data_IF_235701990270
#
_entry.id   IF_235701990270
#
_cell.length_a   1.000
_cell.length_b   1.000
_cell.length_c   1.000
_cell.angle_alpha   90.00
_cell.angle_beta   90.00
_cell.angle_gamma   90.00
#
_symmetry.space_group_name_H-M   'P 1'
#
loop_
_entity.id
_entity.type
_entity.pdbx_description
1 polymer ?
#
# COMPACT_ATOMS: atom_id res chain seq x y z
N UNK A 1 22.60 -26.26 8.39
CA UNK A 1 20.68 -25.98 7.94
C UNK A 1 20.18 -26.99 8.73
N UNK A 2 20.26 -28.37 8.26
CA UNK A 2 19.85 -29.11 9.13
C UNK A 2 20.24 -29.41 10.57
N UNK A 3 21.16 -29.12 10.95
CA UNK A 3 22.26 -29.48 12.62
C UNK A 3 21.55 -28.43 13.16
N UNK A 4 21.79 -27.05 12.50
CA UNK A 4 20.85 -26.14 13.79
C UNK A 4 19.18 -25.65 13.75
N UNK A 5 18.17 -26.09 12.67
CA UNK A 5 17.14 -26.75 12.24
C UNK A 5 16.76 -27.69 13.70
N UNK A 6 17.29 -28.88 13.56
CA UNK A 6 17.58 -30.07 14.54
C UNK A 6 17.48 -29.24 16.48
N UNK A 7 18.74 -28.52 16.07
CA UNK A 7 18.73 -27.95 17.29
C UNK A 7 18.29 -27.26 18.24
N UNK A 8 17.37 -26.19 17.41
CA UNK A 8 16.48 -25.32 17.57
C UNK A 8 15.39 -25.77 18.23
N UNK A 9 15.03 -27.44 17.68
CA UNK A 9 13.89 -28.15 18.18
C UNK A 9 13.95 -28.90 19.48
N UNK A 10 15.45 -29.38 19.32
CA UNK A 10 15.69 -30.56 20.40
C UNK A 10 15.59 -30.28 21.97
N UNK A 11 14.97 -28.65 21.84
CA UNK A 11 14.33 -27.98 23.09
C UNK A 11 13.03 -27.88 23.66
N UNK A 12 12.26 -29.04 22.84
CA UNK A 12 11.11 -29.60 22.95
C UNK A 12 10.81 -30.86 23.54
N UNK A 13 10.47 -31.12 24.79
CA UNK A 13 10.57 -32.63 25.30
C UNK A 13 9.58 -33.30 24.62
N UNK A 14 9.47 -34.43 23.83
CA UNK A 14 8.86 -35.73 23.18
C UNK A 14 8.16 -35.00 21.83
N UNK A 15 8.90 -34.33 21.26
CA UNK A 15 8.35 -33.62 19.79
C UNK A 15 9.53 -34.17 18.90
N UNK A 16 9.16 -35.27 17.84
CA UNK A 16 10.08 -35.99 17.41
C UNK A 16 9.84 -35.37 16.02
N UNK A 17 10.91 -34.83 15.13
CA UNK A 17 11.17 -34.38 13.53
C UNK A 17 12.01 -35.04 12.54
N UNK A 18 11.28 -34.95 11.87
CA UNK A 18 12.03 -36.08 10.26
C UNK A 18 11.84 -34.83 9.06
N UNK A 19 12.74 -34.73 8.68
CA UNK A 19 13.33 -33.69 7.56
C UNK A 19 12.55 -34.71 6.09
N UNK A 20 11.65 -34.55 5.21
CA UNK A 20 11.18 -35.59 4.39
C UNK A 20 11.37 -35.06 3.00
N UNK A 21 12.18 -33.73 2.89
CA UNK A 21 12.70 -33.30 1.57
C UNK A 21 13.26 -31.27 1.38
N UNK A 22 13.71 -31.22 0.90
CA UNK A 22 13.60 -29.60 0.42
C UNK A 22 14.13 -29.48 -1.39
N UNK A 23 13.29 -28.62 -1.63
CA UNK A 23 12.98 -28.04 -3.03
C UNK A 23 13.38 -26.53 -3.22
N UNK A 24 13.80 -26.50 -4.29
CA UNK A 24 13.82 -24.53 -4.52
C UNK A 24 12.68 -23.80 -4.26
N UNK A 25 13.07 -22.63 -3.78
CA UNK A 25 11.66 -21.67 -4.11
C UNK A 25 11.17 -20.79 -5.31
N UNK A 26 10.62 -20.07 -5.24
CA UNK A 26 10.50 -19.40 -6.85
C UNK A 26 11.42 -17.65 -6.77
N UNK A 27 11.75 -17.55 -5.23
CA UNK A 27 12.22 -16.57 -5.15
C UNK A 27 13.27 -16.46 -4.35
N UNK A 28 14.30 -17.44 -4.51
CA UNK A 28 15.52 -18.01 -4.54
C UNK A 28 15.21 -18.87 -2.88
N UNK A 29 14.47 -18.93 -2.35
CA UNK A 29 14.31 -19.58 -1.06
C UNK A 29 14.04 -20.82 -1.41
N UNK A 30 14.65 -21.34 -0.62
CA UNK A 30 14.25 -23.33 -0.19
C UNK A 30 13.54 -23.75 0.53
N UNK A 31 12.02 -24.17 0.13
CA UNK A 31 11.28 -24.89 0.86
C UNK A 31 11.88 -26.50 1.23
N UNK A 32 11.53 -26.56 2.88
CA UNK A 32 11.94 -27.72 3.28
C UNK A 32 10.47 -27.93 4.01
N UNK A 33 10.55 -29.42 3.88
CA UNK A 33 9.54 -30.17 4.12
C UNK A 33 9.96 -31.04 5.06
N UNK A 34 8.98 -30.91 6.41
CA UNK A 34 9.48 -31.43 7.52
C UNK A 34 8.00 -32.00 8.34
N UNK A 35 8.16 -33.39 8.94
CA UNK A 35 7.29 -34.22 9.81
C UNK A 35 7.85 -33.57 11.31
N UNK A 36 6.61 -33.63 11.42
CA UNK A 36 6.39 -33.42 13.40
C UNK A 36 5.75 -34.31 13.75
N UNK A 37 6.10 -34.99 15.27
CA UNK A 37 5.28 -36.09 15.70
C UNK A 37 5.52 -35.60 17.09
N UNK A 38 4.54 -35.74 17.74
CA UNK A 38 4.36 -35.45 19.14
C UNK A 38 2.80 -35.93 20.27
N UNK A 39 3.67 -36.90 21.22
CA UNK A 39 2.56 -37.91 22.29
C UNK A 39 1.70 -36.33 22.67
N UNK A 40 0.65 -36.79 22.77
CA UNK A 40 -0.81 -36.13 23.52
C UNK A 40 -1.88 -36.88 24.36
N UNK A 41 -1.11 -36.08 25.74
CA UNK A 41 -1.64 -36.56 26.85
C UNK A 41 -3.30 -37.24 26.27
N UNK A 42 -3.85 -38.68 26.59
CA UNK A 42 -4.94 -39.30 26.29
C UNK A 42 -5.17 -39.62 24.31
N UNK A 43 -4.12 -39.99 23.49
CA UNK A 43 -4.34 -40.28 22.12
C UNK A 43 -3.71 -41.78 22.21
N UNK A 44 -3.66 -42.75 21.93
CA UNK A 44 -3.22 -44.18 21.76
C UNK A 44 -2.17 -43.81 20.72
N UNK A 45 -2.44 -42.92 19.90
CA UNK A 45 -1.78 -42.94 18.69
C UNK A 45 -0.70 -41.38 18.58
N UNK A 46 0.30 -41.35 18.32
CA UNK A 46 1.23 -39.98 18.18
C UNK A 46 0.91 -38.97 17.22
N UNK A 47 0.49 -37.96 17.40
CA UNK A 47 -0.31 -36.61 16.86
C UNK A 47 0.86 -36.59 15.42
N UNK A 48 0.69 -36.18 14.20
CA UNK A 48 1.52 -36.06 13.44
C UNK A 48 1.40 -35.40 12.00
N UNK A 49 2.05 -33.75 12.21
CA UNK A 49 1.65 -32.91 11.30
C UNK A 49 2.83 -32.78 10.28
N UNK A 50 2.90 -32.72 8.95
CA UNK A 50 3.39 -32.06 7.79
C UNK A 50 4.07 -30.47 8.01
N UNK A 51 4.49 -30.19 8.01
CA UNK A 51 5.09 -28.44 8.31
C UNK A 51 6.15 -28.55 7.21
N UNK A 52 5.79 -27.04 6.19
CA UNK A 52 6.72 -26.82 5.20
C UNK A 52 7.64 -25.54 5.75
N UNK A 53 8.54 -25.31 5.84
CA UNK A 53 9.86 -24.06 6.10
C UNK A 53 10.01 -23.68 4.69
N UNK A 54 10.07 -22.32 4.59
CA UNK A 54 10.25 -21.43 3.62
C UNK A 54 11.23 -20.86 4.09
N UNK A 55 12.86 -20.84 3.41
CA UNK A 55 14.14 -20.43 4.53
C UNK A 55 14.90 -19.57 3.46
N UNK A 56 15.02 -18.08 3.31
CA UNK A 56 15.85 -17.44 2.70
C UNK A 56 17.73 -17.19 3.08
N UNK A 57 18.25 -17.08 2.57
CA UNK A 57 19.73 -17.18 2.43
C UNK A 57 20.07 -15.50 3.39
N UNK A 58 20.93 -15.60 3.93
CA UNK A 58 21.57 -14.81 4.38
C UNK A 58 23.08 -14.67 4.07
N UNK A 59 23.94 -13.00 4.48
CA UNK A 59 25.06 -13.87 4.42
C UNK A 59 25.77 -14.29 5.26
N UNK A 60 25.07 -14.33 6.87
CA UNK A 60 25.28 -15.36 7.41
C UNK A 60 23.64 -15.87 8.15
N UNK A 61 23.65 -16.92 7.48
CA UNK A 61 22.96 -18.30 8.08
C UNK A 61 21.80 -18.56 7.13
N UNK A 62 20.65 -18.90 7.69
CA UNK A 62 19.45 -18.95 7.25
C UNK A 62 18.47 -18.09 7.77
N UNK A 63 17.02 -17.96 7.36
CA UNK A 63 15.86 -17.05 7.93
C UNK A 63 14.72 -18.23 7.77
N UNK A 64 13.75 -18.49 9.13
CA UNK A 64 12.66 -19.16 7.96
C UNK A 64 11.59 -18.08 7.91
N UNK A 65 11.46 -18.12 6.67
CA UNK A 65 10.22 -17.00 6.37
C UNK A 65 8.81 -17.24 6.74
N UNK A 66 8.12 -18.49 6.33
CA UNK A 66 7.27 -19.20 6.65
C UNK A 66 7.20 -20.30 7.17
N UNK A 67 6.35 -20.62 7.82
CA UNK A 67 5.99 -22.00 8.34
C UNK A 67 4.30 -22.34 7.92
N UNK A 68 4.36 -23.87 7.19
CA UNK A 68 2.62 -23.93 6.62
C UNK A 68 3.12 -25.07 6.69
N UNK A 69 0.75 -25.73 6.47
CA UNK A 69 0.80 -27.19 6.66
C UNK A 69 0.73 -27.14 4.67
N UNK A 70 0.01 -28.69 5.22
CA UNK A 70 -0.50 -29.64 3.70
C UNK A 70 -1.14 -28.63 3.08
N UNK A 71 -2.25 -28.46 3.72
CA UNK A 71 -3.43 -28.05 3.42
C UNK A 71 -3.12 -26.27 3.01
N UNK A 72 -2.59 -25.35 3.78
CA UNK A 72 -2.11 -24.05 3.45
C UNK A 72 -0.97 -23.91 2.16
N UNK A 73 -0.25 -25.31 2.27
CA UNK A 73 0.93 -25.25 1.05
C UNK A 73 -0.21 -25.12 -0.72
N UNK A 74 -1.45 -26.25 -0.25
CA UNK A 74 -1.92 -26.56 -1.79
C UNK A 74 -2.89 -25.46 -1.72
N UNK A 75 -3.22 -24.84 -0.84
CA UNK A 75 -3.97 -23.28 -0.78
C UNK A 75 -3.19 -22.12 -1.32
N UNK A 76 -2.03 -22.10 -1.10
CA UNK A 76 -1.13 -21.13 -1.49
C UNK A 76 -0.42 -21.35 -2.89
N UNK A 77 -0.81 -23.05 -3.33
CA UNK A 77 -0.17 -23.06 -4.79
C UNK A 77 -1.51 -23.31 -5.75
N UNK A 78 -2.30 -23.29 -4.69
CA UNK A 78 -4.01 -23.00 -5.76
C UNK A 78 -4.13 -20.97 -5.82
N UNK A 79 -3.88 -20.72 -4.83
CA UNK A 79 -3.33 -19.21 -4.60
C UNK A 79 -2.82 -18.67 -5.57
N UNK A 80 -1.75 -19.14 -6.15
CA UNK A 80 -0.48 -19.12 -6.85
C UNK A 80 -1.30 -18.48 -8.21
N UNK A 81 -2.35 -18.78 -8.62
CA UNK A 81 -3.05 -18.20 -10.21
C UNK A 81 -3.56 -16.50 -9.30
N UNK A 82 -3.47 -16.38 -8.34
CA UNK A 82 -4.47 -14.68 -7.72
C UNK A 82 -3.75 -14.99 -6.53
N UNK A 83 -2.40 -13.75 -6.69
CA UNK A 83 -1.96 -12.68 -5.97
C UNK A 83 -2.96 -12.95 -4.44
N UNK A 84 -1.77 -13.46 -3.87
CA UNK A 84 -2.43 -13.35 -2.35
C UNK A 84 -2.79 -11.77 -1.46
N UNK A 85 -2.65 -11.04 -2.08
CA UNK A 85 -3.34 -9.53 -1.88
C UNK A 85 -4.15 -9.28 -2.81
N UNK A 86 -4.85 -9.58 -3.78
CA UNK A 86 -5.73 -9.20 -5.01
C UNK A 86 -6.48 -10.68 -4.31
N UNK A 87 -7.38 -10.76 -3.50
CA UNK A 87 -8.53 -11.49 -2.94
C UNK A 87 -9.92 -10.68 -2.73
N UNK A 88 -10.41 -10.38 -3.98
CA UNK A 88 -11.80 -9.13 -4.05
C UNK A 88 -12.92 -9.80 -3.38
N UNK A 89 -12.69 -11.42 -2.80
CA UNK A 89 -13.58 -11.86 -1.83
C UNK A 89 -12.98 -11.44 -0.38
N UNK A 90 -12.07 -11.51 -0.20
CA UNK A 90 -11.49 -11.50 1.41
C UNK A 90 -11.99 -10.24 2.35
N UNK A 91 -11.96 -9.16 1.80
CA UNK A 91 -13.05 -7.97 2.11
C UNK A 91 -14.90 -8.04 2.14
N UNK A 92 -15.34 -9.25 1.66
CA UNK A 92 -16.03 -9.04 0.95
C UNK A 92 -17.47 -10.36 1.88
N UNK A 93 -16.54 -11.54 1.75
CA UNK A 93 -17.25 -13.03 2.11
C UNK A 93 -18.08 -12.80 3.45
N UNK A 94 -19.04 -12.72 3.89
CA UNK A 94 -19.44 -12.70 5.30
C UNK A 94 -19.68 -11.63 5.89
N UNK A 95 -19.79 -10.30 5.03
CA UNK A 95 -19.68 -8.84 5.81
C UNK A 95 -21.07 -8.48 5.70
N UNK A 96 -22.06 -8.04 6.63
CA UNK A 96 -23.84 -7.24 6.24
C UNK A 96 -23.31 -6.49 5.17
N UNK A 97 -24.42 -6.15 4.47
CA UNK A 97 -24.74 -5.36 3.60
C UNK A 97 -23.90 -3.63 3.86
N UNK A 98 -24.65 -3.39 5.28
CA UNK A 98 -24.31 -2.42 6.15
C UNK A 98 -23.14 -1.88 5.97
N UNK A 99 -22.28 -3.18 6.11
CA UNK A 99 -20.45 -2.45 6.26
C UNK A 99 -19.88 -2.58 4.80
N UNK A 100 -20.59 -2.89 4.19
CA UNK A 100 -19.95 -2.84 2.68
C UNK A 100 -20.40 -1.73 2.12
N UNK A 101 -21.67 -0.74 1.97
CA UNK A 101 -22.03 0.38 1.95
C UNK A 101 -21.62 1.12 2.50
N UNK A 102 -20.88 1.21 3.79
CA UNK A 102 -19.71 2.06 4.76
C UNK A 102 -18.58 2.23 4.12
N UNK A 103 -18.04 0.95 3.98
CA UNK A 103 -16.86 0.91 3.05
C UNK A 103 -16.76 1.28 1.62
N UNK A 104 -17.80 1.40 1.02
CA UNK A 104 -17.82 1.96 -0.48
C UNK A 104 -17.94 3.70 -0.14
N UNK A 105 -18.36 3.86 0.62
CA UNK A 105 -19.02 5.54 0.42
C UNK A 105 -17.50 5.92 1.31
N UNK A 106 -16.69 5.25 1.71
CA UNK A 106 -15.24 5.82 2.17
C UNK A 106 -14.08 5.87 0.88
N UNK A 107 -14.35 5.10 0.35
CA UNK A 107 -13.19 4.84 -0.87
C UNK A 107 -13.53 6.20 -1.85
N UNK A 108 -13.06 6.99 -1.79
CA UNK A 108 -12.34 8.30 -2.82
C UNK A 108 -10.99 9.01 -2.10
N UNK A 109 -10.72 10.28 -2.79
CA UNK A 109 -10.06 11.17 -2.53
C UNK A 109 -10.59 11.61 -1.48
N UNK A 110 -10.20 12.43 -0.08
CA UNK A 110 -10.76 12.88 0.67
C UNK A 110 -9.33 14.22 0.88
N UNK A 111 -10.34 15.61 1.12
CA UNK A 111 -9.16 16.79 1.27
C UNK A 111 -10.20 17.23 2.54
N UNK A 112 -8.65 17.92 3.72
CA UNK A 112 -9.20 18.97 4.17
C UNK A 112 -7.98 20.18 4.34
N UNK A 113 -7.95 21.16 4.88
CA UNK A 113 -7.11 22.08 5.13
C UNK A 113 -5.83 21.97 5.51
N UNK A 114 -5.58 20.73 5.86
CA UNK A 114 -3.97 20.23 6.58
C UNK A 114 -4.47 18.97 6.13
N UNK A 115 -4.68 17.83 5.16
CA UNK A 115 -4.67 16.95 5.26
C UNK A 115 -5.20 16.40 4.08
N UNK A 116 -4.87 15.20 3.17
CA UNK A 116 -5.35 14.41 2.40
C UNK A 116 -5.10 13.09 2.51
N UNK A 117 -6.51 12.44 2.00
CA UNK A 117 -6.51 10.99 2.53
C UNK A 117 -6.70 10.21 0.52
N UNK A 118 -6.27 9.44 0.36
CA UNK A 118 -6.34 8.34 -0.75
C UNK A 118 -6.87 7.19 0.12
N UNK A 119 -8.10 6.56 -0.41
CA UNK A 119 -8.58 5.24 0.37
C UNK A 119 -9.43 4.45 -0.88
N UNK A 120 -8.93 3.22 -0.83
CA UNK A 120 -9.77 2.26 -1.16
C UNK A 120 -9.88 1.30 -0.27
N UNK A 121 -10.76 -0.49 -0.51
CA UNK A 121 -11.26 -0.94 0.62
C UNK A 121 -9.97 -1.94 1.29
N UNK A 122 -8.20 -1.88 0.67
CA UNK A 122 -7.48 -2.30 1.29
C UNK A 122 -6.34 -1.44 1.94
N UNK A 123 -6.57 0.32 0.81
CA UNK A 123 -5.17 0.46 1.38
C UNK A 123 -5.79 2.06 1.89
N UNK A 124 -4.81 2.65 2.09
CA UNK A 124 -5.35 4.05 2.54
C UNK A 124 -3.55 4.54 2.72
N UNK A 125 -3.46 5.98 1.75
CA UNK A 125 -2.32 6.86 1.97
C UNK A 125 -2.89 7.76 2.51
N UNK A 126 -2.15 8.34 3.64
CA UNK A 126 -2.89 9.58 4.25
C UNK A 126 -1.27 10.66 4.04
N UNK A 127 -1.32 11.65 3.98
CA UNK A 127 -0.82 13.00 4.07
C UNK A 127 -1.18 14.31 5.47
N UNK A 128 -0.81 14.25 6.23
CA UNK A 128 -0.82 15.72 7.31
C UNK A 128 -0.17 16.15 7.90
N UNK A 129 -0.13 17.93 7.53
CA UNK A 129 0.95 18.70 8.23
C UNK A 129 0.33 18.60 9.64
N UNK A 130 1.88 18.67 10.33
CA UNK A 130 2.12 18.22 11.56
C UNK A 130 1.57 20.00 12.27
N UNK A 131 0.63 19.76 13.47
CA UNK A 131 0.30 20.69 13.89
C UNK A 131 1.00 21.58 14.68
N UNK A 132 2.08 21.35 15.10
CA UNK A 132 2.91 22.20 15.40
C UNK A 132 3.92 22.53 14.68
N UNK A 133 3.99 22.25 13.65
CA UNK A 133 4.86 22.77 12.51
C UNK A 133 4.23 23.30 11.03
N UNK A 134 4.61 24.63 10.29
CA UNK A 134 3.74 24.36 9.00
C UNK A 134 4.65 24.16 7.96
N UNK A 135 5.70 23.37 8.85
CA UNK A 135 6.33 22.83 7.47
C UNK A 135 6.62 21.57 7.62
N UNK A 136 6.22 20.37 8.79
CA UNK A 136 6.05 19.73 9.27
C UNK A 136 5.34 18.64 8.43
N UNK A 137 5.60 17.20 7.61
CA UNK A 137 4.70 16.71 7.10
C UNK A 137 4.83 15.00 7.53
N UNK A 138 3.56 14.67 8.21
CA UNK A 138 3.45 13.32 8.13
C UNK A 138 2.91 12.58 6.65
N UNK A 139 3.22 11.71 6.09
CA UNK A 139 2.64 10.90 5.40
C UNK A 139 2.88 9.24 6.05
N UNK A 140 1.31 8.61 6.13
CA UNK A 140 1.25 7.14 6.25
C UNK A 140 0.26 6.61 5.21
N UNK A 141 1.03 5.23 5.39
CA UNK A 141 0.59 4.03 4.71
C UNK A 141 -0.03 3.15 5.63
N UNK A 142 -1.37 2.92 5.04
CA UNK A 142 -1.95 1.56 5.81
C UNK A 142 -2.70 0.42 5.39
N UNK A 143 -2.55 -0.55 5.65
CA UNK A 143 -3.22 -1.94 5.12
C UNK A 143 -5.05 -2.02 5.83
N UNK A 144 -5.45 -1.87 5.00
CA UNK A 144 -7.47 -2.10 6.23
C UNK A 144 -7.47 -3.48 5.61
N UNK A 145 -8.71 -3.63 6.80
CA UNK A 145 -8.99 -4.67 6.67
C UNK A 145 -10.53 -4.90 7.73
N UNK A 146 -11.59 -4.72 6.92
CA UNK A 146 -13.06 -5.12 7.94
C UNK A 146 -13.53 -6.36 8.04
N UNK A 147 -13.80 -5.94 9.47
CA UNK A 147 -14.72 -6.79 9.98
C UNK A 147 -16.00 -6.66 10.58
N UNK A 148 -16.72 -7.49 10.95
CA UNK A 148 -18.06 -7.20 11.69
C UNK A 148 -18.21 -6.55 12.85
N UNK A 149 -17.40 -5.89 13.22
CA UNK A 149 -17.12 -5.17 14.45
C UNK A 149 -16.75 -3.80 13.88
N UNK A 150 -16.11 -3.79 13.16
CA UNK A 150 -15.29 -2.23 12.71
C UNK A 150 -14.60 -2.47 11.34
N UNK A 151 -13.26 -1.83 11.73
CA UNK A 151 -12.04 -1.65 10.99
C UNK A 151 -10.61 -1.81 11.70
N UNK A 152 -10.05 -2.81 10.89
CA UNK A 152 -8.43 -3.18 11.46
C UNK A 152 -7.46 -2.17 10.49
N UNK A 153 -7.09 -0.73 11.27
CA UNK A 153 -5.93 -0.12 10.30
C UNK A 153 -4.40 -0.64 10.72
N UNK A 154 -3.80 -1.46 10.04
CA UNK A 154 -2.44 -1.82 10.14
C UNK A 154 -1.51 -0.82 9.18
N UNK A 155 -1.39 0.27 10.33
CA UNK A 155 -0.39 1.20 10.28
C UNK A 155 1.56 0.56 9.63
N UNK A 156 1.57 0.52 8.09
CA UNK A 156 3.18 -0.22 8.05
C UNK A 156 4.34 0.72 7.67
N UNK A 157 3.74 2.30 7.44
CA UNK A 157 4.64 2.65 7.00
C UNK A 157 4.08 4.11 7.80
N UNK A 158 5.03 5.19 8.21
CA UNK A 158 5.34 6.20 8.89
C UNK A 158 6.20 6.99 8.69
N UNK A 159 6.27 8.23 7.86
CA UNK A 159 7.60 8.94 7.50
C UNK A 159 6.90 10.44 8.03
N UNK A 160 7.69 11.32 8.56
CA UNK A 160 7.45 12.58 9.12
C UNK A 160 8.95 12.85 8.42
N UNK A 161 8.69 14.39 8.46
CA UNK A 161 9.66 15.54 7.23
C UNK A 161 9.28 16.77 7.61
N UNK A 162 10.24 17.57 7.95
CA UNK A 162 10.31 18.78 7.93
C UNK A 162 11.48 19.54 7.62
N UNK A 163 11.48 20.21 6.54
CA UNK A 163 12.11 20.83 5.81
C UNK A 163 13.16 22.40 5.93
N UNK A 164 12.73 22.63 6.98
CA UNK A 164 13.29 23.60 7.43
C UNK A 164 14.47 23.32 8.67
N UNK A 165 14.12 22.83 9.79
CA UNK A 165 14.66 22.18 10.52
C UNK A 165 15.76 21.00 10.26
N UNK A 166 15.25 20.33 8.82
CA UNK A 166 15.72 19.01 7.91
C UNK A 166 15.64 17.69 9.46
N UNK A 167 14.86 17.55 9.83
CA UNK A 167 14.59 16.82 10.76
C UNK A 167 13.96 15.72 9.83
N UNK A 168 13.88 14.05 9.82
CA UNK A 168 12.88 13.62 9.31
C UNK A 168 13.25 12.31 10.75
N UNK A 169 11.68 11.63 10.51
CA UNK A 169 11.62 10.26 11.16
C UNK A 169 10.94 9.29 10.43
N UNK A 170 11.25 7.67 10.36
CA UNK A 170 11.01 6.77 9.55
C UNK A 170 10.63 5.81 10.27
N UNK A 171 9.50 5.03 10.54
CA UNK A 171 9.38 3.81 11.05
C UNK A 171 8.30 3.04 9.94
N UNK A 172 8.78 1.95 9.54
CA UNK A 172 8.68 0.83 8.20
C UNK A 172 8.57 -0.84 8.40
N UNK A 173 7.31 -1.02 8.89
CA UNK A 173 7.04 -2.55 8.45
C UNK A 173 7.00 -3.09 7.34
N UNK A 174 7.40 -4.39 6.87
CA UNK A 174 6.68 -4.88 5.16
C UNK A 174 5.54 -4.32 5.07
N UNK A 175 5.48 -3.34 4.11
CA UNK A 175 4.23 -2.92 3.51
C UNK A 175 3.15 -4.05 3.12
N UNK A 176 3.59 -4.92 2.66
CA UNK A 176 2.91 -6.20 1.97
C UNK A 176 2.54 -7.30 2.75
N UNK A 177 2.88 -7.69 3.66
CA UNK A 177 2.44 -8.50 4.76
C UNK A 177 1.67 -8.30 6.37
N UNK A 178 0.96 -8.99 6.31
CA UNK A 178 0.02 -8.83 7.10
C UNK A 178 0.55 -9.60 8.31
N UNK A 179 1.52 -10.81 8.31
CA UNK A 179 1.94 -11.35 9.06
C UNK A 179 3.36 -11.24 9.74
N UNK A 180 3.90 -10.24 9.10
CA UNK A 180 5.31 -10.00 9.25
C UNK A 180 5.43 -8.14 9.95
N UNK A 181 5.46 -8.59 11.09
CA UNK A 181 5.60 -7.29 12.46
C UNK A 181 6.81 -6.83 12.79
N UNK A 182 7.84 -7.17 11.96
CA UNK A 182 9.09 -6.97 12.58
C UNK A 182 9.93 -5.88 11.96
N UNK A 183 10.15 -4.49 12.05
CA UNK A 183 10.50 -3.20 11.12
C UNK A 183 11.89 -3.29 10.85
N UNK A 184 11.75 -3.34 8.93
CA UNK A 184 12.71 -3.30 8.89
C UNK A 184 13.65 -1.68 8.48
N UNK A 185 12.69 -0.58 9.04
CA UNK A 185 13.49 0.77 9.86
C UNK A 185 12.76 1.23 11.21
N UNK A 186 13.19 1.75 11.93
CA UNK A 186 13.02 2.16 13.61
C UNK A 186 13.61 3.02 13.93
N UNK A 187 12.78 4.74 13.68
CA UNK A 187 13.22 5.29 15.22
C UNK A 187 12.42 4.32 16.11
N UNK A 188 13.12 4.78 17.25
CA UNK A 188 12.23 4.09 18.67
C UNK A 188 11.23 4.88 18.86
N UNK A 189 10.75 6.07 18.97
CA UNK A 189 10.09 7.01 19.29
C UNK A 189 8.61 7.10 18.38
N UNK A 190 8.88 6.30 17.24
CA UNK A 190 7.44 5.99 16.40
C UNK A 190 6.67 4.80 16.11
N UNK A 191 7.74 3.99 16.93
CA UNK A 191 7.24 2.16 17.21
C UNK A 191 5.86 2.20 17.82
N UNK A 192 5.39 2.78 18.85
CA UNK A 192 4.25 2.80 18.99
C UNK A 192 2.78 3.13 18.29
N UNK A 193 3.36 4.18 17.16
CA UNK A 193 2.49 4.11 16.19
C UNK A 193 2.20 3.64 15.28
N UNK A 194 3.27 2.91 14.77
CA UNK A 194 3.04 2.26 14.23
C UNK A 194 2.47 0.70 14.70
N UNK A 195 1.44 -0.11 14.45
CA UNK A 195 0.42 -0.77 15.25
C UNK A 195 -0.79 -1.26 14.53
N UNK A 196 -1.28 -2.51 15.03
CA UNK A 196 -2.45 -2.51 14.67
C UNK A 196 -3.69 -1.58 15.47
N UNK A 197 -4.08 -0.94 14.67
CA UNK A 197 -5.36 0.21 15.31
C UNK A 197 -6.78 -0.42 15.10
N UNK A 198 -7.37 -1.55 15.97
CA UNK A 198 -8.75 -2.06 15.74
C UNK A 198 -9.99 -0.51 15.94
N UNK A 199 -10.57 -0.51 14.94
CA UNK A 199 -11.19 1.00 15.04
C UNK A 199 -12.74 0.14 15.23
N UNK A 200 -13.34 0.31 16.23
CA UNK A 200 -14.45 -0.12 16.54
C UNK A 200 -15.68 0.64 15.51
N UNK A 201 -16.39 0.12 15.00
CA UNK A 201 -17.59 0.56 14.49
C UNK A 201 -19.11 0.49 15.32
N UNK A 202 -19.29 1.89 15.64
CA UNK A 202 -19.84 2.74 16.47
C UNK A 202 -21.22 3.34 15.73
N UNK A 203 -22.75 3.52 16.50
CA UNK A 203 -23.66 4.32 16.02
C UNK A 203 -23.73 5.31 16.70
N UNK A 204 -23.88 6.74 16.21
CA UNK A 204 -24.03 8.29 16.69
C UNK A 204 -25.03 8.93 16.11
N UNK A 205 -26.25 8.95 16.43
CA UNK A 205 -26.88 9.74 16.18
C UNK A 205 -27.68 9.28 15.03
N UNK A 206 -27.84 8.03 14.33
CA UNK A 206 -28.44 6.94 13.58
C UNK A 206 -27.04 6.83 12.62
N UNK A 207 -26.00 7.50 12.44
CA UNK A 207 -24.79 7.63 11.46
C UNK A 207 -23.73 6.76 11.88
N UNK A 208 -23.15 6.07 11.03
CA UNK A 208 -22.32 4.61 11.43
C UNK A 208 -20.63 5.68 11.94
N UNK A 209 -20.38 5.49 12.83
CA UNK A 209 -18.85 6.17 13.23
C UNK A 209 -17.59 5.08 13.30
N UNK A 210 -16.42 5.28 13.03
CA UNK A 210 -15.23 4.63 13.55
C UNK A 210 -14.96 5.22 14.68
N UNK A 211 -14.71 4.45 15.54
CA UNK A 211 -14.02 4.47 16.32
C UNK A 211 -12.67 4.31 17.05
N UNK A 212 -11.54 4.93 17.31
CA UNK A 212 -9.89 4.23 17.42
C UNK A 212 -9.66 3.68 18.69
N UNK A 213 -8.48 3.13 19.15
CA UNK A 213 -7.96 2.85 20.62
C UNK A 213 -8.85 3.73 21.17
N UNK A 214 -7.37 5.00 20.89
CA UNK A 214 -6.87 6.31 21.31
C UNK A 214 -7.97 7.41 21.17
N UNK A 215 -9.21 6.73 20.90
CA UNK A 215 -10.26 7.66 21.23
C UNK A 215 -11.35 8.62 20.15
N UNK A 216 -9.96 8.83 19.05
CA UNK A 216 -10.53 9.39 17.67
C UNK A 216 -11.60 8.52 16.70
N UNK A 217 -12.10 10.17 16.48
CA UNK A 217 -13.33 9.45 15.54
C UNK A 217 -13.58 9.75 14.24
N UNK A 218 -13.92 9.19 13.19
CA UNK A 218 -14.26 9.46 11.70
C UNK A 218 -15.53 8.92 11.59
N UNK A 219 -16.57 10.23 11.48
CA UNK A 219 -17.76 10.50 11.10
C UNK A 219 -17.75 11.14 9.57
N UNK A 220 -18.46 9.68 8.40
CA UNK A 220 -19.59 10.23 7.64
C UNK A 220 -20.75 10.63 7.76
N UNK A 221 -20.75 11.94 7.69
CA UNK A 221 -21.49 12.56 7.88
C UNK A 221 -22.90 12.39 6.59
N UNK A 222 -24.06 12.87 6.85
CA UNK A 222 -25.40 12.19 5.55
C UNK A 222 -25.09 13.45 4.24
N UNK A 223 -24.24 14.65 4.62
CA UNK A 223 -23.90 15.62 3.34
C UNK A 223 -22.46 15.53 2.44
N UNK A 224 -22.06 13.77 2.69
CA UNK A 224 -21.23 13.30 2.13
C UNK A 224 -19.73 13.62 2.58
N UNK A 225 -19.50 14.61 3.86
CA UNK A 225 -18.33 15.07 4.29
C UNK A 225 -18.19 14.25 5.59
N UNK A 226 -16.46 14.37 5.59
CA UNK A 226 -16.40 12.94 6.98
C UNK A 226 -15.57 14.48 7.46
N UNK A 227 -15.69 14.30 8.80
CA UNK A 227 -15.13 14.56 10.04
C UNK A 227 -14.14 13.62 10.71
N UNK A 228 -12.83 13.77 11.25
CA UNK A 228 -11.82 13.00 12.38
C UNK A 228 -12.32 14.02 13.43
N UNK A 229 -12.48 13.69 14.34
CA UNK A 229 -12.58 14.32 16.38
C UNK A 229 -11.50 13.84 16.56
N UNK A 230 -11.44 14.44 17.67
CA UNK A 230 -9.86 13.97 18.71
C UNK A 230 -10.91 13.07 19.65
N UNK A 231 -9.77 12.84 21.07
CA UNK A 231 -10.33 11.76 21.92
C UNK A 231 -11.64 12.53 22.61
N UNK A 232 -11.65 13.96 22.59
CA UNK A 232 -12.21 14.81 23.82
C UNK A 232 -13.20 15.18 22.41
N UNK A 233 -12.94 14.43 21.04
CA UNK A 233 -14.58 14.70 20.59
C UNK A 233 -14.80 16.62 20.52
N UNK A 234 -13.18 17.02 20.05
CA UNK A 234 -12.74 18.07 19.08
C UNK A 234 -12.66 17.90 17.39
N UNK A 235 -13.49 18.68 16.79
CA UNK A 235 -13.21 18.38 15.60
C UNK A 235 -11.81 18.72 15.40
N UNK A 236 -11.48 17.79 14.53
CA UNK A 236 -9.27 17.88 14.06
C UNK A 236 -9.40 18.27 12.63
N UNK A 237 -10.18 17.40 11.97
CA UNK A 237 -10.67 17.60 10.41
C UNK A 237 -11.25 17.77 10.30
N UNK A 238 -11.82 19.13 9.13
CA UNK A 238 -13.44 18.43 8.13
C UNK A 238 -12.44 18.33 6.82
N UNK A 239 -13.53 16.93 5.93
CA UNK A 239 -13.04 16.18 4.97
C UNK A 239 -14.34 16.29 3.55
N UNK A 240 -13.71 16.76 2.47
CA UNK A 240 -14.90 16.64 1.28
C UNK A 240 -13.87 15.89 0.55
N UNK A 241 -14.97 14.84 -0.32
CA UNK A 241 -14.47 14.07 -0.89
C UNK A 241 -14.45 14.49 -2.39
N UNK A 242 -13.59 14.85 -2.86
CA UNK A 242 -13.08 15.46 -4.27
C UNK A 242 -12.96 14.48 -5.38
N UNK A 243 -12.71 13.15 -5.42
CA UNK A 243 -13.12 11.84 -5.78
C UNK A 243 -13.51 10.92 -5.18
N UNK A 244 -14.45 10.11 -5.86
CA UNK A 244 -14.95 8.90 -5.46
C UNK A 244 -14.32 7.68 -6.03
N UNK A 245 -13.52 6.77 -5.71
CA UNK A 245 -13.42 5.69 -6.37
C UNK A 245 -13.82 4.49 -6.30
N UNK A 246 -14.42 3.91 -7.51
CA UNK A 246 -14.58 2.59 -7.43
C UNK A 246 -14.31 1.53 -7.62
N UNK A 247 -14.53 0.52 -6.48
CA UNK A 247 -13.46 -0.56 -6.28
C UNK A 247 -14.33 -1.67 -7.74
N UNK A 248 -13.62 -2.57 -8.36
CA UNK A 248 -14.10 -2.97 -9.20
C UNK A 248 -13.99 -4.60 -8.89
N UNK A 249 -14.79 -5.68 -8.95
CA UNK A 249 -14.97 -6.81 -8.73
C UNK A 249 -14.08 -7.43 -9.71
N UNK A 250 -13.92 -7.50 -10.71
CA UNK A 250 -13.48 -7.94 -12.21
C UNK A 250 -12.10 -7.13 -12.27
N UNK A 251 -11.38 -7.78 -13.17
CA UNK A 251 -9.95 -7.16 -13.42
C UNK A 251 -10.47 -6.77 -14.97
N UNK A 252 -10.35 -4.58 -14.80
CA UNK A 252 -10.51 -4.45 -16.40
C UNK A 252 -10.10 -4.79 -17.34
N UNK A 253 -10.54 -4.83 -18.70
CA UNK A 253 -9.47 -4.66 -20.02
C UNK A 253 -9.22 -3.61 -20.18
N UNK A 254 -7.79 -4.10 -20.36
CA UNK A 254 -6.79 -2.83 -20.71
C UNK A 254 -6.54 -2.89 -22.55
N UNK A 255 -6.87 -2.21 -23.10
CA UNK A 255 -6.45 -2.30 -24.39
C UNK A 255 -4.97 -2.70 -24.85
N UNK A 256 -4.10 -2.59 -25.89
CA UNK A 256 -3.45 -2.76 -26.31
C UNK A 256 -3.14 -1.26 -26.86
N UNK A 257 -1.35 -0.95 -26.59
CA UNK A 257 -0.92 0.80 -27.20
C UNK A 257 -1.67 0.88 -28.84
N UNK A 258 -1.63 -0.27 -29.68
CA UNK A 258 -1.74 -0.49 -30.67
C UNK A 258 -4.11 -0.59 -31.20
N UNK A 259 -4.27 -0.85 -30.12
CA UNK A 259 -5.71 -0.80 -30.53
C UNK A 259 -6.63 -0.16 -29.95
N UNK A 260 -5.76 1.52 -28.63
CA UNK A 260 -6.84 2.79 -28.61
C UNK A 260 -6.13 3.76 -28.34
N UNK A 261 -6.19 4.94 -28.10
CA UNK A 261 -5.09 6.02 -28.05
C UNK A 261 -3.86 5.98 -26.91
N UNK A 262 -3.30 7.22 -27.13
CA UNK A 262 -1.88 6.08 -25.46
C UNK A 262 -2.30 6.72 -24.75
N UNK A 263 -2.90 7.71 -24.80
CA UNK A 263 -3.78 8.55 -23.17
C UNK A 263 -4.64 7.85 -22.89
N UNK A 264 -5.47 7.28 -23.59
CA UNK A 264 -6.28 6.13 -23.17
C UNK A 264 -5.56 5.13 -22.32
N UNK A 265 -4.49 4.32 -23.00
CA UNK A 265 -3.58 3.42 -22.38
C UNK A 265 -2.63 3.56 -21.49
N UNK A 266 -2.53 4.65 -21.39
CA UNK A 266 -1.24 5.40 -20.38
C UNK A 266 -2.46 5.52 -18.71
N UNK A 267 -3.51 6.55 -19.06
CA UNK A 267 -4.34 6.30 -18.03
C UNK A 267 -5.40 4.60 -17.74
N UNK A 268 -5.40 4.20 -18.03
CA UNK A 268 -6.32 2.75 -17.87
C UNK A 268 -5.07 1.78 -17.17
N UNK A 269 -3.66 1.85 -17.77
CA UNK A 269 -2.94 0.89 -17.39
C UNK A 269 -2.48 0.81 -16.05
N UNK A 270 -2.52 2.19 -15.34
CA UNK A 270 -1.91 2.50 -14.03
C UNK A 270 -3.07 2.32 -12.77
N UNK A 271 -4.40 2.65 -13.68
CA UNK A 271 -5.61 2.22 -12.45
C UNK A 271 -5.55 1.50 -11.33
N UNK A 272 -5.25 1.61 -10.28
CA UNK A 272 -5.65 0.27 -9.18
C UNK A 272 -4.39 0.85 -7.83
N UNK A 273 -4.79 -0.12 -6.99
CA UNK A 273 -3.95 0.40 -5.58
C UNK A 273 -3.27 -1.24 -6.23
N UNK A 274 -1.54 -0.93 -5.67
CA UNK A 274 -0.56 -1.95 -5.91
C UNK A 274 0.60 -1.82 -4.94
N UNK A 275 1.06 -2.81 -4.81
CA UNK A 275 2.60 -2.99 -4.08
C UNK A 275 3.73 -3.54 -5.00
N UNK A 276 4.40 -2.55 -5.42
CA UNK A 276 5.59 -2.67 -6.22
C UNK A 276 6.99 -3.29 -5.05
N UNK A 277 7.62 -3.45 -6.35
CA UNK A 277 9.08 -4.35 -5.65
C UNK A 277 9.90 -2.82 -6.56
N UNK A 278 10.59 -2.37 -4.98
CA UNK A 278 12.00 -1.82 -5.66
C UNK A 278 13.06 -2.54 -5.37
N UNK A 279 14.27 -2.84 -5.84
CA UNK A 279 15.51 -3.40 -5.91
C UNK A 279 15.41 -4.36 -5.26
N UNK A 280 14.68 -5.49 -5.52
CA UNK A 280 13.77 -7.01 -5.18
C UNK A 280 13.90 -6.99 -4.06
N UNK A 281 13.46 -6.16 -2.78
CA UNK A 281 13.60 -6.33 -1.36
C UNK A 281 12.80 -5.19 -0.89
N UNK A 282 12.52 -4.33 -1.23
CA UNK A 282 11.54 -3.06 -0.61
C UNK A 282 10.58 -3.21 -1.26
N UNK A 283 9.21 -2.52 -0.81
CA UNK A 283 8.20 -2.26 -1.15
C UNK A 283 7.92 -0.95 -1.46
N UNK A 284 7.21 -0.67 -2.64
CA UNK A 284 6.37 0.77 -2.86
C UNK A 284 4.74 0.94 -2.24
N UNK A 285 4.34 1.40 -2.05
CA UNK A 285 2.60 1.41 -2.36
C UNK A 285 2.10 2.36 -3.17
N UNK A 286 1.64 2.32 -4.01
CA UNK A 286 0.58 2.83 -5.33
C UNK A 286 -0.89 3.19 -5.61
N UNK A 287 -1.09 4.17 -5.20
CA UNK A 287 -2.80 4.52 -5.59
C UNK A 287 -3.05 5.30 -6.16
N UNK A 288 -3.53 4.50 -7.58
CA UNK A 288 -3.33 5.72 -8.99
C UNK A 288 -5.02 5.64 -9.27
N UNK A 289 -6.03 6.60 -8.71
CA UNK A 289 -7.30 7.31 -9.10
C UNK A 289 -7.53 7.93 -10.58
N UNK A 290 -8.56 8.06 -10.94
CA UNK A 290 -9.13 8.77 -12.48
C UNK A 290 -7.62 10.33 -12.56
N UNK A 291 -8.10 10.79 -11.55
CA UNK A 291 -7.18 11.99 -11.36
C UNK A 291 -6.08 12.22 -10.33
N UNK A 292 -6.01 11.42 -9.60
CA UNK A 292 -4.80 11.71 -8.52
C UNK A 292 -4.01 10.18 -8.70
N UNK A 293 -2.63 10.48 -8.30
CA UNK A 293 -1.97 9.05 -7.75
C UNK A 293 -1.00 10.14 -6.50
N UNK A 294 -0.84 8.64 -6.01
CA UNK A 294 -0.11 8.10 -4.39
C UNK A 294 1.30 7.53 -4.45
N UNK A 295 2.08 7.77 -4.26
CA UNK A 295 3.06 6.88 -3.85
C UNK A 295 3.68 7.35 -2.25
N UNK A 296 3.76 5.83 -2.00
CA UNK A 296 4.41 5.62 -0.10
C UNK A 296 5.38 4.53 -0.37
N UNK A 297 7.06 5.62 -0.34
CA UNK A 297 8.28 4.37 -0.45
C UNK A 297 8.86 5.36 0.84
N UNK A 298 9.44 4.15 1.94
CA UNK A 298 10.13 4.71 3.02
C UNK A 298 11.39 3.43 3.00
N UNK A 299 12.78 4.02 3.19
CA UNK A 299 13.91 3.61 3.01
C UNK A 299 14.57 4.29 4.22
N UNK A 300 15.72 3.25 4.79
CA UNK A 300 17.00 3.75 5.39
C UNK A 300 17.61 5.31 5.07
N UNK A 301 17.69 5.51 3.94
CA UNK A 301 18.25 6.97 3.26
C UNK A 301 17.58 7.45 2.63
N UNK A 302 16.32 6.97 1.67
CA UNK A 302 15.60 7.52 1.11
C UNK A 302 14.21 7.61 1.63
N UNK A 303 13.32 8.27 1.15
CA UNK A 303 11.88 8.73 1.69
C UNK A 303 11.31 9.27 0.47
N UNK A 304 10.41 8.96 -0.31
CA UNK A 304 9.72 9.55 -1.18
C UNK A 304 8.26 8.43 -1.33
N UNK A 305 7.31 10.10 -0.61
CA UNK A 305 6.18 9.99 -0.02
C UNK A 305 5.36 11.31 -1.43
N UNK A 306 4.25 11.19 -2.38
CA UNK A 306 3.24 11.99 -2.76
C UNK A 306 2.51 11.75 -2.98
N UNK A 307 1.46 12.84 -3.35
CA UNK A 307 0.67 12.83 -4.04
C UNK A 307 0.48 13.54 -4.94
N UNK A 308 -0.04 14.08 -6.31
CA UNK A 308 -0.66 14.71 -7.57
C UNK A 308 -1.49 14.23 -8.56
N UNK A 309 -1.67 15.72 -8.77
CA UNK A 309 -2.60 14.86 -10.05
C UNK A 309 -2.08 14.84 -11.41
N UNK A 310 -2.86 14.49 -11.71
CA UNK A 310 -2.27 13.61 -13.64
C UNK A 310 -3.48 13.92 -14.09
N UNK A 311 -3.03 14.05 -15.80
CA UNK A 311 -3.55 13.71 -16.77
C UNK A 311 -2.91 12.91 -18.33
N UNK A 312 -3.36 12.30 -19.18
CA UNK A 312 -3.02 12.17 -20.32
C UNK A 312 -3.19 12.38 -21.26
N UNK A 313 -2.68 12.48 -22.79
CA UNK A 313 -2.44 12.34 -23.69
C UNK A 313 -2.35 12.09 -24.77
N UNK A 314 -1.95 11.52 -25.79
CA UNK A 314 -1.31 11.12 -26.93
C UNK A 314 0.15 11.55 -27.24
N UNK A 315 0.57 12.71 -26.78
CA UNK A 315 1.55 13.10 -26.35
C UNK A 315 2.60 13.08 -24.76
N UNK A 316 1.96 12.03 -24.28
CA UNK A 316 2.28 12.10 -22.83
C UNK A 316 1.18 11.64 -21.50
N UNK A 317 2.06 12.48 -20.10
CA UNK A 317 1.52 12.04 -19.33
C UNK A 317 1.93 13.78 -18.42
N UNK A 318 0.81 14.85 -17.59
CA UNK A 318 1.29 15.75 -17.24
C UNK A 318 0.96 15.40 -15.48
N UNK A 319 1.77 15.86 -15.00
CA UNK A 319 1.69 15.68 -13.30
C UNK A 319 1.52 17.25 -12.50
N UNK A 320 0.77 17.25 -12.30
CA UNK A 320 0.72 18.72 -11.10
C UNK A 320 1.02 18.41 -9.34
N UNK A 321 2.08 18.67 -9.00
CA UNK A 321 2.71 18.22 -7.32
C UNK A 321 1.58 18.73 -6.59
N UNK A 322 0.69 18.18 -6.15
CA UNK A 322 0.13 18.50 -4.65
C UNK A 322 0.98 18.09 -3.66
N UNK A 323 1.36 16.68 -2.73
CA UNK A 323 2.26 16.38 -1.69
C UNK A 323 3.57 16.43 -1.92
N UNK A 324 4.22 16.53 -1.61
CA UNK A 324 5.60 16.08 -1.38
C UNK A 324 6.86 15.59 -0.41
N UNK A 325 6.82 14.53 -0.17
CA UNK A 325 8.13 14.31 0.78
C UNK A 325 9.15 13.79 0.17
N UNK A 326 10.19 14.25 -0.11
CA UNK A 326 11.40 13.70 -0.22
C UNK A 326 12.87 13.68 0.45
N UNK A 327 13.18 12.88 1.28
CA UNK A 327 14.27 12.88 1.87
C UNK A 327 15.61 11.70 1.30
N UNK A 328 16.55 12.39 0.75
CA UNK A 328 17.67 11.56 0.10
C UNK A 328 19.15 12.24 0.35
N UNK A 329 20.29 11.66 -0.26
CA UNK A 329 21.32 12.90 0.25
C UNK A 329 21.35 14.08 -0.68
N UNK A 330 20.56 14.31 -1.76
CA UNK A 330 20.50 15.75 -2.52
C UNK A 330 19.47 16.59 -2.31
N UNK A 331 18.31 15.63 -1.99
CA UNK A 331 17.31 16.26 -1.62
C UNK A 331 16.66 16.51 -0.25
N UNK A 332 16.17 17.43 0.21
CA UNK A 332 15.29 17.23 1.73
C UNK A 332 14.04 18.15 1.76
N UNK A 333 12.94 17.77 1.21
CA UNK A 333 11.74 18.75 0.86
C UNK A 333 10.35 17.92 1.62
N UNK A 334 10.14 18.72 2.33
CA UNK A 334 8.43 18.54 3.12
C UNK A 334 7.46 19.55 2.25
N UNK A 335 6.59 19.71 1.38
CA UNK A 335 5.75 20.64 1.23
C UNK A 335 4.15 20.12 1.15
N UNK A 336 3.26 20.83 1.72
CA UNK A 336 1.97 20.64 1.23
C UNK A 336 1.21 21.85 1.02
N UNK A 337 0.85 21.64 -0.15
CA UNK A 337 0.07 23.53 -0.34
C UNK A 337 -1.44 23.94 0.63
N UNK A 338 -1.09 25.28 1.18
CA UNK A 338 -2.11 26.05 2.27
C UNK A 338 -3.57 25.54 1.52
N UNK A 339 -3.79 25.71 -0.12
CA UNK A 339 -4.86 26.03 -0.90
C UNK A 339 -5.31 24.51 -1.53
N UNK A 340 -4.56 23.49 -0.93
CA UNK A 340 -5.13 22.37 -1.36
C UNK A 340 -6.37 22.09 -1.85
N UNK A 341 -7.36 22.02 -1.00
CA UNK A 341 -8.85 21.52 -1.62
C UNK A 341 -9.11 22.44 -2.33
N UNK A 342 -8.78 23.55 -2.92
CA UNK A 342 -8.81 24.20 -3.75
C UNK A 342 -8.06 23.67 -4.98
N UNK A 343 -6.90 23.61 -5.12
CA UNK A 343 -5.94 22.89 -6.20
C UNK A 343 -6.91 21.41 -6.30
N UNK A 344 -7.11 20.45 -5.79
CA UNK A 344 -7.52 19.15 -5.95
C UNK A 344 -8.92 19.27 -6.35
N UNK A 345 -10.16 20.27 -6.06
CA UNK A 345 -11.39 20.10 -6.39
C UNK A 345 -11.60 20.22 -8.53
N UNK A 346 -10.78 21.02 -9.01
CA UNK A 346 -10.12 21.49 -10.23
C UNK A 346 -9.69 21.06 -10.81
N UNK A 347 -9.99 20.59 -12.22
CA UNK A 347 -9.52 19.78 -13.56
C UNK A 347 -8.17 20.71 -13.72
N UNK A 348 -7.38 19.74 -13.57
CA UNK A 348 -5.64 19.95 -13.90
C UNK A 348 -5.85 20.00 -16.02
N UNK A 349 -5.52 21.65 -15.74
CA UNK A 349 -5.52 22.78 -17.02
C UNK A 349 -4.00 22.22 -17.65
N UNK A 350 -3.73 21.51 -19.09
CA UNK A 350 -2.32 21.48 -19.64
C UNK A 350 -2.34 22.25 -20.98
N UNK A 351 -1.08 22.38 -21.28
CA UNK A 351 -0.51 22.49 -22.65
C UNK A 351 0.04 22.15 -23.43
N UNK A 352 -0.57 21.58 -24.87
CA UNK A 352 -0.01 20.42 -25.37
C UNK A 352 1.27 20.91 -25.82
N UNK A 353 1.77 22.03 -26.40
CA UNK A 353 2.84 22.06 -26.54
C UNK A 353 3.85 22.80 -25.48
N UNK A 354 3.95 22.12 -24.57
CA UNK A 354 5.09 21.70 -23.47
C UNK A 354 5.59 20.17 -23.55
N UNK A 355 4.81 19.49 -24.33
CA UNK A 355 5.22 17.77 -24.29
C UNK A 355 6.88 18.50 -25.34
N UNK A 356 7.55 17.94 -24.86
CA UNK A 356 8.68 17.77 -25.95
C UNK A 356 9.48 16.26 -25.99
N UNK A 357 8.96 15.84 -27.91
CA UNK A 357 9.59 14.45 -28.26
C UNK A 357 10.77 13.70 -27.39
N UNK A 358 11.88 14.46 -26.78
CA UNK A 358 12.76 14.35 -26.30
C UNK A 358 13.82 14.29 -25.08
N UNK A 359 12.85 14.76 -24.30
CA UNK A 359 12.91 15.25 -22.53
C UNK A 359 11.91 15.08 -21.98
N UNK A 360 11.78 15.29 -20.59
CA UNK A 360 10.63 15.48 -19.74
C UNK A 360 10.81 17.24 -19.78
N UNK A 361 9.72 17.48 -20.10
CA UNK A 361 9.73 19.58 -19.76
C UNK A 361 8.79 19.61 -18.02
N UNK A 362 9.74 20.25 -17.15
CA UNK A 362 9.63 20.93 -16.53
C UNK A 362 9.11 22.24 -16.20
N UNK A 363 7.93 22.76 -15.71
CA UNK A 363 7.84 24.20 -15.58
C UNK A 363 7.62 24.30 -13.93
N UNK A 364 7.00 25.78 -13.49
CA UNK A 364 7.39 25.86 -11.99
C UNK A 364 5.97 25.12 -11.36
N UNK A 365 4.99 24.55 -12.45
CA UNK A 365 3.87 23.76 -11.66
C UNK A 365 3.54 22.47 -11.71
N UNK A 366 4.35 21.97 -13.21
CA UNK A 366 4.32 20.84 -13.84
C UNK A 366 4.87 20.17 -14.30
N UNK A 367 5.31 18.66 -14.24
CA UNK A 367 6.00 17.70 -15.40
C UNK A 367 5.33 17.44 -16.33
N UNK A 368 6.16 17.39 -17.82
CA UNK A 368 5.32 17.17 -19.27
C UNK A 368 6.23 15.91 -18.89
N UNK A 369 5.69 14.56 -18.87
CA UNK A 369 6.14 13.42 -19.29
C UNK A 369 6.04 12.92 -20.67
N UNK A 370 6.98 13.25 -21.72
CA UNK A 370 6.44 13.19 -23.26
C UNK A 370 6.54 11.57 -23.47
N UNK A 371 5.69 10.77 -24.26
CA UNK A 371 6.15 9.72 -25.42
C UNK A 371 7.64 9.64 -25.99
N UNK A 372 8.18 8.77 -25.57
CA UNK A 372 9.83 8.30 -26.08
C UNK A 372 9.00 7.01 -26.71
N UNK A 373 8.60 6.38 -26.66
CA UNK A 373 8.52 4.98 -27.56
C UNK A 373 6.82 4.31 -26.87
N UNK A 374 6.25 3.52 -28.00
CA UNK A 374 5.68 2.47 -27.85
C UNK A 374 5.63 1.54 -28.37
N UNK A 375 5.49 0.64 -27.61
CA UNK A 375 4.71 -1.22 -27.75
C UNK A 375 2.98 -1.53 -27.46
N UNK A 376 2.76 -2.33 -28.04
CA UNK A 376 1.42 -3.29 -27.51
C UNK A 376 1.59 -3.11 -26.02
N UNK A 377 2.35 -3.38 -25.35
CA UNK A 377 2.33 -4.06 -23.80
C UNK A 377 3.25 -2.65 -22.93
N UNK A 378 3.97 -1.84 -23.36
CA UNK A 378 4.52 -0.76 -23.24
C UNK A 378 4.43 0.21 -23.66
N UNK A 379 4.43 1.60 -22.92
CA UNK A 379 4.58 2.63 -23.77
C UNK A 379 5.91 3.35 -22.40
N UNK A 380 6.58 3.85 -23.12
CA UNK A 380 7.74 4.40 -21.97
C UNK A 380 7.91 6.08 -22.84
N UNK A 381 7.76 6.88 -21.26
CA UNK A 381 7.79 7.85 -20.67
C UNK A 381 9.02 8.77 -20.87
N UNK A 382 9.84 9.88 -21.59
CA UNK A 382 11.20 10.50 -21.01
C UNK A 382 10.96 10.86 -19.87
N UNK A 383 11.80 10.27 -18.93
CA UNK A 383 11.47 10.72 -17.11
C UNK A 383 12.68 12.01 -17.00
N UNK A 384 12.82 12.57 -15.57
CA UNK A 384 13.35 13.41 -15.55
C UNK A 384 14.89 13.31 -15.54
N UNK A 385 15.32 14.39 -15.87
CA UNK A 385 17.40 13.95 -15.23
C UNK A 385 17.63 13.19 -16.05
N UNK A 386 16.88 12.60 -17.57
CA UNK A 386 17.48 11.44 -18.51
C UNK A 386 17.26 10.50 -18.48
N UNK A 387 16.43 9.65 -17.09
CA UNK A 387 15.62 8.99 -17.17
C UNK A 387 14.25 8.41 -18.16
N UNK A 388 14.05 7.41 -18.11
CA UNK A 388 12.83 6.47 -18.95
C UNK A 388 12.12 5.59 -18.04
N UNK A 389 10.30 6.20 -17.71
CA UNK A 389 9.61 5.79 -17.02
C UNK A 389 8.70 5.05 -17.83
N UNK A 390 8.56 3.14 -17.38
CA UNK A 390 7.98 2.44 -18.31
C UNK A 390 7.03 2.52 -17.87
N UNK A 391 5.85 2.08 -18.42
CA UNK A 391 4.25 1.90 -18.44
C UNK A 391 3.73 0.56 -18.82
N UNK A 392 3.86 -0.50 -17.77
CA UNK A 392 3.59 -1.83 -18.48
C UNK A 392 1.72 -2.11 -18.48
N UNK A 393 1.41 -2.56 -19.66
CA UNK A 393 0.15 -2.99 -19.61
C UNK A 393 -0.18 -4.29 -18.54
N UNK A 394 -1.17 -4.21 -17.48
CA UNK A 394 -1.32 -4.53 -16.82
C UNK A 394 -1.92 -5.95 -17.63
N UNK A 395 -1.37 -7.37 -17.78
CA UNK A 395 -1.57 -8.77 -17.76
C UNK A 395 -2.25 -9.75 -17.04
N UNK A 396 -1.72 -9.36 -16.10
CA UNK A 396 -1.65 -9.90 -14.64
C UNK A 396 -2.25 -9.57 -13.85
N UNK A 397 -3.06 -9.90 -12.63
CA UNK A 397 -3.28 -9.02 -11.47
C UNK A 397 -2.46 -8.93 -10.38
N UNK A 398 -1.08 -10.39 -10.71
CA UNK A 398 -0.39 -10.42 -9.60
C UNK A 398 0.67 -9.94 -8.87
N UNK A 399 0.43 -8.10 -9.15
CA UNK A 399 1.02 -7.20 -8.06
C UNK A 399 0.21 -6.29 -7.41
N UNK A 400 -1.70 -6.26 -8.08
CA UNK A 400 -2.39 -5.72 -8.30
C UNK A 400 -3.25 -6.20 -6.47
N UNK A 401 -3.26 -4.92 -5.76
CA UNK A 401 -4.20 -5.08 -4.68
C UNK A 401 -5.84 -5.19 -5.23
N UNK A 402 -6.80 -4.18 -5.85
CA UNK A 402 -7.57 -3.26 -6.60
C UNK A 402 -7.13 -2.83 -7.22
N UNK A 403 -8.36 -3.35 -8.18
CA UNK A 403 -8.48 -2.25 -9.20
C UNK A 403 -9.74 -0.94 -9.15
N UNK A 404 -9.40 -0.04 -9.90
CA UNK A 404 -10.11 1.10 -9.43
C UNK A 404 -10.69 1.70 -10.95
N UNK A 405 -11.84 2.37 -11.03
CA UNK A 405 -12.18 3.41 -11.53
C UNK A 405 -12.83 4.76 -11.35
#
# INVERSE_FOLDING_TARGET
MKAKIGDLFAQAAGLQFEMLGASPGDSGETEIKTRMQFDLPDQAEPFRLVLYFLAGERPVGYRIVNIYDEVERQQMRDSRMESSLYNPAFNRAGLPERILSLIDRRCGVWVGENIEIVRTRHMEIRFERAPDSPTGLWARFSLLRYTDFGLEQHVRGLVYANSVDRVHKVHALDLGSFAVNEPYLSDLDLASEVSVQTWLLAIRDGAPVLQSPQGESECLLPSGRMELLGPDGVLLHQLERVEEVAILAEKPSHPKASEAPIGECLHSWQLGSFLGKVDGIHKRAIITTRHHAYIFEAREDFCYCRSFRYETCDLGMVSKMDVRLMVNPNEFTSRMPTDLPKRLRQPLVYDENLFDPTVCVITEDANYWSVKSVGDNLIQLHGCGGDTYPFHRPLSASHYVEWVR
#
